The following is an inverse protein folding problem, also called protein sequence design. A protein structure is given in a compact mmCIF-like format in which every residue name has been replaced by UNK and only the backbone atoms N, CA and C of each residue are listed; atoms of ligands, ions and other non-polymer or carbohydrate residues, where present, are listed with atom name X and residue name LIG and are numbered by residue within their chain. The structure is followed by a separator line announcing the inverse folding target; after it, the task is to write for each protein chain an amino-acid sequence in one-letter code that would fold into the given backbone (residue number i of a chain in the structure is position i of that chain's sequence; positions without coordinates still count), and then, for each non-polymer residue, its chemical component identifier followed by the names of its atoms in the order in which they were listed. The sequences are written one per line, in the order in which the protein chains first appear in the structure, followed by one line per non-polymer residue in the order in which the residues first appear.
data_IF_956898153991
#
_entry.id   IF_956898153991
#
_cell.length_a   1.000
_cell.length_b   1.000
_cell.length_c   1.000
_cell.angle_alpha   90.00
_cell.angle_beta   90.00
_cell.angle_gamma   90.00
#
_symmetry.space_group_name_H-M   'P 1'
#
loop_
_entity.id
_entity.type
_entity.pdbx_description
1 polymer ?
#
# COMPACT_ATOMS: atom_id res chain seq x y z
N UNK A 1 -19.97 -3.74 -4.46
CA UNK A 1 -19.30 -4.86 -4.63
C UNK A 1 -19.93 -5.94 -3.70
N UNK A 2 -21.09 -5.86 -3.16
CA UNK A 2 -21.41 -6.97 -2.36
C UNK A 2 -21.88 -8.11 -3.19
N UNK A 3 -22.75 -8.00 -4.41
CA UNK A 3 -22.58 -10.16 -4.92
C UNK A 3 -21.17 -10.20 -5.07
N UNK A 4 -20.07 -9.49 -4.97
CA UNK A 4 -18.40 -9.69 -5.23
C UNK A 4 -17.90 -10.61 -4.05
N UNK A 5 -17.89 -10.07 -3.22
CA UNK A 5 -18.02 -10.53 -1.80
C UNK A 5 -18.16 -11.76 -1.53
N UNK A 6 -19.76 -11.88 -1.85
CA UNK A 6 -20.52 -12.95 -1.64
C UNK A 6 -20.03 -14.25 -1.99
N UNK A 7 -19.68 -14.30 -3.32
CA UNK A 7 -19.66 -15.41 -4.65
C UNK A 7 -18.51 -15.52 -4.41
N UNK A 8 -17.39 -14.90 -3.90
CA UNK A 8 -16.12 -14.90 -4.30
C UNK A 8 -15.23 -15.97 -3.24
N UNK A 9 -14.03 -16.76 -3.28
CA UNK A 9 -13.46 -17.07 -1.95
C UNK A 9 -11.94 -16.25 -1.70
N UNK A 10 -11.86 -15.79 -2.52
CA UNK A 10 -10.39 -14.99 -2.38
C UNK A 10 -10.45 -12.91 -2.85
N UNK A 11 -9.69 -11.91 -2.50
CA UNK A 11 -9.44 -11.25 -3.43
C UNK A 11 -7.98 -10.71 -3.85
N UNK A 12 -7.60 -10.42 -4.55
CA UNK A 12 -6.54 -9.11 -4.59
C UNK A 12 -6.48 -8.11 -5.02
N UNK A 13 -6.22 -7.44 -4.74
CA UNK A 13 -5.89 -6.04 -5.25
C UNK A 13 -4.09 -5.17 -4.75
N UNK A 14 -3.90 -4.45 -6.11
CA UNK A 14 -2.27 -3.95 -6.10
C UNK A 14 -2.56 -2.59 -5.98
N UNK A 15 -1.66 -1.75 -5.05
CA UNK A 15 -1.56 -0.06 -5.00
C UNK A 15 -0.46 0.02 -5.17
N UNK A 16 -0.07 0.84 -6.03
CA UNK A 16 1.60 1.29 -6.41
C UNK A 16 1.44 2.98 -6.30
N UNK A 17 2.78 2.93 -5.42
CA UNK A 17 2.90 4.07 -4.84
C UNK A 17 4.16 5.00 -5.53
N UNK A 18 3.98 5.91 -6.43
CA UNK A 18 4.86 6.67 -7.22
C UNK A 18 5.64 7.80 -6.20
N UNK A 19 6.61 7.69 -6.29
CA UNK A 19 7.26 8.70 -5.49
C UNK A 19 8.60 9.41 -6.12
N UNK A 20 8.80 10.62 -5.75
CA UNK A 20 9.96 11.84 -5.78
C UNK A 20 10.93 11.69 -4.56
N UNK A 21 12.02 11.20 -4.41
CA UNK A 21 12.65 11.65 -2.52
C UNK A 21 11.80 11.21 -1.53
N UNK A 22 10.80 10.25 -1.59
CA UNK A 22 10.02 10.53 -0.81
C UNK A 22 9.82 9.09 -0.08
N UNK A 23 10.72 8.46 0.94
CA UNK A 23 10.02 6.88 1.36
C UNK A 23 8.99 6.65 2.09
N UNK A 24 8.27 5.41 1.43
CA UNK A 24 7.03 5.31 1.93
C UNK A 24 6.86 4.07 2.92
N UNK A 25 7.33 3.36 3.08
CA UNK A 25 7.50 1.56 3.33
C UNK A 25 8.44 1.56 4.73
N UNK A 26 9.48 1.35 4.03
CA UNK A 26 11.21 1.11 4.99
C UNK A 26 11.17 0.08 5.72
N UNK A 27 11.74 -0.97 5.23
CA UNK A 27 11.83 -1.69 6.76
C UNK A 27 13.58 -2.41 5.97
N UNK A 28 14.45 -1.38 7.26
CA UNK A 28 15.84 -2.40 6.93
C UNK A 28 16.97 -1.66 7.50
N UNK A 29 16.61 -0.51 8.44
CA UNK A 29 17.41 0.54 9.37
C UNK A 29 16.89 0.80 10.49
N UNK A 30 17.75 0.60 11.47
CA UNK A 30 17.86 0.11 12.93
C UNK A 30 17.32 1.72 13.22
N UNK A 31 17.36 2.67 13.10
CA UNK A 31 17.38 3.83 13.07
C UNK A 31 16.23 4.70 12.24
N UNK A 32 15.32 3.99 10.67
CA UNK A 32 14.58 4.23 9.75
C UNK A 32 13.19 4.89 10.85
N UNK A 33 12.34 5.98 11.11
CA UNK A 33 11.39 6.25 12.10
C UNK A 33 10.43 6.43 11.08
N UNK A 34 10.09 5.02 11.42
CA UNK A 34 8.47 4.81 11.03
C UNK A 34 7.52 5.22 10.27
N UNK A 35 8.00 5.16 8.77
CA UNK A 35 7.12 6.13 7.85
C UNK A 35 6.35 4.99 7.32
N UNK A 36 5.68 4.08 7.70
CA UNK A 36 4.96 2.98 6.96
C UNK A 36 3.58 3.46 6.56
N UNK A 37 3.28 3.80 5.10
CA UNK A 37 1.86 3.93 4.77
C UNK A 37 1.04 2.95 5.19
N UNK A 38 -0.15 3.19 5.75
CA UNK A 38 -1.90 2.55 6.08
C UNK A 38 -2.68 2.35 5.19
N UNK A 39 -3.23 1.40 5.03
CA UNK A 39 -3.86 1.29 3.99
C UNK A 39 -5.35 0.50 4.36
N UNK A 40 -6.44 1.06 4.01
CA UNK A 40 -8.19 1.03 4.61
C UNK A 40 -8.62 0.24 3.66
N UNK A 41 -9.15 -1.04 4.01
CA UNK A 41 -9.77 -2.06 3.63
C UNK A 41 -11.45 -1.68 3.51
N UNK A 42 -12.05 -2.34 2.46
CA UNK A 42 -13.46 -1.95 2.23
C UNK A 42 -14.38 -1.81 3.54
N UNK A 43 -13.93 -2.84 3.88
CA UNK A 43 -14.96 -3.37 5.50
C UNK A 43 -14.15 -2.35 6.82
N UNK A 44 -13.02 -1.17 6.54
CA UNK A 44 -12.52 -0.35 7.24
C UNK A 44 -11.40 -1.30 8.13
N UNK A 45 -10.88 -2.41 8.07
CA UNK A 45 -9.67 -3.11 7.95
C UNK A 45 -8.42 -2.58 7.72
N UNK A 46 -7.64 -2.41 8.53
CA UNK A 46 -6.03 -1.40 8.46
C UNK A 46 -5.16 -2.41 8.00
N UNK A 47 -4.23 -2.18 6.95
CA UNK A 47 -3.18 -3.11 6.58
C UNK A 47 -1.97 -1.91 6.75
N UNK A 48 -1.16 -2.52 7.69
CA UNK A 48 -0.01 -2.15 8.23
C UNK A 48 1.01 -2.75 8.33
N UNK A 49 2.17 -2.05 8.17
CA UNK A 49 3.73 -2.52 8.79
C UNK A 49 3.53 -3.76 10.04
N UNK A 50 4.36 -4.13 10.20
CA UNK A 50 4.55 -4.89 11.31
C UNK A 50 3.25 -5.73 12.43
N UNK A 51 2.07 -5.92 11.26
CA UNK A 51 0.63 -6.16 11.88
C UNK A 51 0.70 -7.61 11.48
N UNK A 52 -0.14 -8.67 11.50
CA UNK A 52 -1.06 -9.66 10.82
C UNK A 52 -1.29 -9.64 9.30
N UNK A 53 -2.02 -8.27 9.31
CA UNK A 53 -2.40 -7.93 8.43
C UNK A 53 -1.17 -6.81 7.35
N UNK A 54 0.01 -7.66 7.04
CA UNK A 54 0.82 -6.72 6.60
C UNK A 54 0.51 -6.84 5.40
N UNK A 55 0.21 -5.98 4.12
CA UNK A 55 0.35 -6.23 2.65
C UNK A 55 2.02 -6.69 2.50
N UNK A 56 1.65 -7.87 1.34
CA UNK A 56 3.37 -7.84 0.50
C UNK A 56 3.51 -6.90 -0.46
N UNK A 57 5.20 -6.54 0.50
CA UNK A 57 6.07 -5.41 -0.73
C UNK A 57 6.24 -6.53 -1.66
N UNK A 58 5.61 -5.80 -3.38
CA UNK A 58 6.41 -6.86 -4.30
C UNK A 58 7.77 -5.83 -4.48
N UNK A 59 7.68 -4.73 -4.66
CA UNK A 59 9.15 -4.12 -5.08
C UNK A 59 9.07 -2.56 -3.84
N UNK A 60 10.34 -2.06 -3.53
CA UNK A 60 9.95 -0.96 -2.86
C UNK A 60 11.63 -0.10 -3.07
N UNK A 61 11.26 0.52 -4.33
CA UNK A 61 12.30 1.86 -4.69
C UNK A 61 12.22 3.14 -3.86
N UNK A 62 11.28 3.51 -3.26
CA UNK A 62 10.76 5.13 -2.78
C UNK A 62 12.15 4.86 -1.30
N UNK A 63 12.72 3.79 -1.34
CA UNK A 63 14.02 4.63 -0.27
C UNK A 63 15.08 5.19 -1.29
N UNK A 64 15.36 5.24 -2.29
CA UNK A 64 16.22 5.64 -3.08
C UNK A 64 15.68 6.80 -3.22
N UNK A 65 17.10 8.13 -3.03
CA UNK A 65 16.49 9.33 -2.89
C UNK A 65 17.58 10.08 -3.75
N UNK A 66 17.95 10.07 -5.08
CA UNK A 66 18.88 10.21 -6.33
C UNK A 66 18.02 10.99 -7.27
N UNK A 67 16.76 11.59 -6.88
CA UNK A 67 16.24 13.27 -8.10
C UNK A 67 15.50 12.07 -8.72
N UNK A 68 15.12 11.13 -8.59
CA UNK A 68 14.21 10.30 -9.89
C UNK A 68 13.00 10.03 -9.71
N UNK A 69 11.94 9.58 -10.50
CA UNK A 69 11.20 8.96 -10.07
C UNK A 69 11.22 7.55 -9.84
N UNK A 70 10.53 6.66 -8.84
CA UNK A 70 10.68 5.22 -8.17
C UNK A 70 9.51 5.16 -7.55
N UNK A 71 9.38 3.67 -7.22
CA UNK A 71 7.90 3.30 -6.83
C UNK A 71 8.20 2.14 -5.78
N UNK A 72 7.19 2.16 -5.16
CA UNK A 72 6.60 0.59 -4.27
C UNK A 72 5.28 0.00 -4.26
N UNK A 73 5.29 -1.32 -4.69
CA UNK A 73 4.05 -1.78 -5.51
C UNK A 73 3.48 -2.94 -4.07
N UNK A 74 2.16 -2.52 -3.62
CA UNK A 74 1.92 -3.12 -2.36
C UNK A 74 0.92 -4.13 -3.13
N UNK A 75 0.95 -5.69 -3.05
CA UNK A 75 -0.65 -6.43 -2.89
C UNK A 75 -1.32 -7.29 -1.69
N UNK A 76 -2.36 -6.91 -1.80
CA UNK A 76 -2.95 -7.63 -1.08
C UNK A 76 -4.30 -8.88 -1.47
N UNK A 77 -3.65 -9.60 -0.60
CA UNK A 77 -4.17 -10.72 -0.78
C UNK A 77 -4.80 -11.53 0.44
N UNK A 78 -6.42 -12.08 0.28
CA UNK A 78 -7.02 -12.15 1.46
C UNK A 78 -8.05 -13.18 0.98
N UNK A 79 -8.86 -13.88 1.99
CA UNK A 79 -9.67 -15.37 1.70
C UNK A 79 -10.93 -14.10 2.62
N UNK A 80 -10.79 -13.52 3.64
CA UNK A 80 -11.75 -12.63 3.82
C UNK A 80 -11.90 -11.79 2.48
N UNK A 81 -12.65 -12.06 1.69
CA UNK A 81 -13.37 -10.67 0.49
C UNK A 81 -14.09 -9.54 1.27
N UNK A 82 -14.35 -9.44 2.22
CA UNK A 82 -14.68 -7.86 2.70
C UNK A 82 -13.42 -6.90 3.37
N UNK A 83 -12.53 -7.63 3.14
CA UNK A 83 -11.06 -6.77 3.25
C UNK A 83 -11.20 -6.03 2.11
N UNK A 84 -11.28 -6.16 0.78
CA UNK A 84 -10.72 -5.26 -0.23
C UNK A 84 -12.19 -4.82 -0.62
N UNK A 85 -11.70 -3.96 -1.95
CA UNK A 85 -10.86 -3.50 -2.05
C UNK A 85 -10.06 -2.31 -1.25
N UNK A 86 -8.87 -2.14 -1.23
CA UNK A 86 -8.33 -1.22 0.08
C UNK A 86 -9.29 0.07 -0.99
N UNK A 87 -10.01 1.15 -0.27
CA UNK A 87 -10.95 2.18 -0.36
C UNK A 87 -10.06 3.72 -0.08
N UNK A 88 -8.54 3.65 1.04
CA UNK A 88 -8.15 4.80 1.18
C UNK A 88 -6.64 4.36 1.59
N UNK A 89 -5.53 5.53 1.20
CA UNK A 89 -4.27 5.53 1.47
C UNK A 89 -4.37 6.66 2.63
N UNK A 90 -3.68 5.98 3.80
CA UNK A 90 -3.19 7.03 5.03
C UNK A 90 -2.31 6.93 5.35
N UNK A 91 -1.59 8.18 6.22
CA UNK A 91 -0.46 8.26 6.62
C UNK A 91 0.68 8.22 5.34
N UNK A 92 0.53 8.61 4.60
CA UNK A 92 1.50 9.42 3.18
C UNK A 92 2.76 10.60 4.63
N UNK A 93 4.31 10.83 4.04
CA UNK A 93 5.16 11.33 4.58
C UNK A 93 4.61 12.73 4.36
N UNK A 94 4.99 13.98 5.45
CA UNK A 94 4.54 15.46 4.99
C UNK A 94 5.41 15.55 4.10
N UNK A 95 5.39 16.29 2.83
CA UNK A 95 5.75 16.43 1.63
C UNK A 95 6.60 17.80 1.70
N UNK A 96 8.09 17.64 1.78
CA UNK A 96 8.82 18.77 1.78
C UNK A 96 9.36 19.24 0.40
N UNK A 97 10.34 20.37 0.22
CA UNK A 97 10.22 21.19 -1.17
C UNK A 97 10.86 20.26 -1.76
N UNK A 98 10.50 19.75 -2.58
CA UNK A 98 11.17 18.72 -3.82
C UNK A 98 10.79 17.14 -4.03
N UNK A 99 10.03 16.79 -2.54
CA UNK A 99 9.61 15.67 -2.08
C UNK A 99 8.04 15.11 -2.98
N UNK A 100 7.68 14.59 -4.11
CA UNK A 100 6.28 14.24 -4.43
C UNK A 100 5.83 12.59 -4.06
N UNK A 101 4.50 12.78 -4.43
CA UNK A 101 4.05 11.54 -4.38
C UNK A 101 2.78 11.46 -5.40
N UNK A 102 3.26 10.03 -6.25
CA UNK A 102 1.16 10.19 -6.84
C UNK A 102 1.01 8.59 -6.25
N UNK A 103 -0.48 8.11 -6.27
CA UNK A 103 -1.14 6.90 -6.09
C UNK A 103 -1.64 6.49 -7.36
N UNK A 104 -1.56 5.16 -7.86
CA UNK A 104 -1.95 4.21 -8.82
C UNK A 104 -2.74 3.06 -7.98
N UNK A 105 -4.09 3.27 -8.28
CA UNK A 105 -4.83 1.82 -7.65
C UNK A 105 -4.83 0.39 -8.81
N UNK A 106 -4.65 -0.13 -8.66
CA UNK A 106 -4.53 -1.64 -9.77
C UNK A 106 -6.08 -1.82 -9.72
N UNK A 107 -6.59 -2.70 -10.49
CA UNK A 107 -7.85 -3.46 -10.48
C UNK A 107 -8.02 -4.50 -8.97
N UNK A 108 -9.07 -4.41 -8.81
CA UNK A 108 -9.08 -5.17 -7.96
C UNK A 108 -9.97 -6.63 -8.66
N UNK A 109 -9.27 -7.49 -8.13
CA UNK A 109 -9.68 -9.34 -8.91
C UNK A 109 -10.18 -10.15 -7.49
N UNK A 110 -11.35 -10.66 -7.81
CA UNK A 110 -11.99 -11.36 -7.01
C UNK A 110 -12.44 -13.04 -7.97
N UNK A 111 -12.16 -14.17 -6.89
CA UNK A 111 -11.83 -15.42 -7.65
C UNK A 111 -13.46 -16.31 -6.58
#
# INVERSE_FOLDING_TARGET
MNFLHLLSSEATHTITVHCLNTPVWGTNEADAQKTSVHFKGWNGQMFEANTLLEPKVLTDECMIQDGSWHKTEFLFHTQDTTDLPVVQVHTLPHLKPGQQHNIESGSVCFL
#
